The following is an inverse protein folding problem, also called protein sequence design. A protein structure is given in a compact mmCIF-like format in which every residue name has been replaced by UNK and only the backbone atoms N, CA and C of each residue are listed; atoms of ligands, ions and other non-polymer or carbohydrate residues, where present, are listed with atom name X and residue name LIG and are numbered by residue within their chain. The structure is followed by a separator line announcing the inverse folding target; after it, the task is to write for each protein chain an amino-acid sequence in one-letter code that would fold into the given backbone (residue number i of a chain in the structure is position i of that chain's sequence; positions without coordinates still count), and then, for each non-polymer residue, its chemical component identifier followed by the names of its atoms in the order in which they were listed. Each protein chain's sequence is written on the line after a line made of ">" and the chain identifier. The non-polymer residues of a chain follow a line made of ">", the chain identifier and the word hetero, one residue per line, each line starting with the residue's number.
data_IF_000743250223
#
_entry.id   IF_000743250223
#
_cell.length_a   1.000
_cell.length_b   1.000
_cell.length_c   1.000
_cell.angle_alpha   90.00
_cell.angle_beta   90.00
_cell.angle_gamma   90.00
#
_symmetry.space_group_name_H-M   'P 1'
#
loop_
_entity.id
_entity.type
_entity.pdbx_description
1 polymer ?
#
# COMPACT_ATOMS: atom_id res chain seq x y z
N UNK A 1 15.10 31.54 -6.15
CA UNK A 1 14.77 31.30 -4.26
C UNK A 1 14.84 29.84 -5.17
N UNK A 2 15.33 29.09 -4.73
CA UNK A 2 15.57 27.55 -5.31
C UNK A 2 13.83 26.27 -5.05
N UNK A 3 13.28 25.91 -5.53
CA UNK A 3 12.56 25.48 -5.60
C UNK A 3 12.78 24.16 -4.71
N UNK A 4 12.73 23.75 -3.65
CA UNK A 4 12.80 22.65 -2.97
C UNK A 4 12.49 21.35 -3.26
N UNK A 5 11.53 20.93 -4.28
CA UNK A 5 11.33 19.97 -4.66
C UNK A 5 11.99 19.32 -5.43
N UNK A 6 13.09 18.70 -5.25
CA UNK A 6 13.42 17.42 -5.61
C UNK A 6 14.84 17.28 -4.85
N UNK A 7 15.37 16.45 -3.66
CA UNK A 7 15.94 15.72 -3.34
C UNK A 7 15.64 14.31 -3.23
N UNK A 8 14.78 13.86 -4.69
CA UNK A 8 14.08 12.18 -4.49
C UNK A 8 16.08 11.58 -4.56
N UNK A 9 16.09 10.93 -3.30
CA UNK A 9 16.69 9.95 -3.47
C UNK A 9 17.34 9.25 -4.91
N UNK A 10 18.72 9.21 -4.96
CA UNK A 10 18.94 9.10 -6.31
C UNK A 10 19.38 7.38 -6.62
N UNK A 11 18.80 6.63 -5.19
CA UNK A 11 18.49 5.19 -5.23
C UNK A 11 16.50 4.86 -6.18
N UNK A 12 16.75 3.88 -7.09
CA UNK A 12 15.84 3.50 -7.75
C UNK A 12 14.75 2.92 -7.01
N UNK A 13 13.54 3.47 -7.34
CA UNK A 13 12.41 3.36 -6.74
C UNK A 13 11.73 2.03 -6.15
N UNK A 14 11.96 1.34 -6.53
CA UNK A 14 12.23 -0.65 -6.16
C UNK A 14 12.88 -0.99 -5.16
N UNK A 15 14.21 -0.63 -5.43
CA UNK A 15 15.36 -0.46 -4.13
C UNK A 15 14.93 0.31 -2.89
N UNK A 16 14.00 1.29 -2.94
CA UNK A 16 13.61 2.32 -1.76
C UNK A 16 12.58 1.84 -1.16
N UNK A 17 11.40 0.87 -2.19
CA UNK A 17 10.45 0.24 -1.43
C UNK A 17 11.18 -1.01 -0.90
N UNK A 18 12.40 -1.25 -1.18
CA UNK A 18 12.44 -2.90 -0.64
C UNK A 18 13.21 -2.64 0.57
N UNK A 19 14.14 -1.27 0.83
CA UNK A 19 14.64 -0.72 1.66
C UNK A 19 13.62 -0.38 2.81
N UNK A 20 12.59 0.14 2.69
CA UNK A 20 11.48 0.39 3.61
C UNK A 20 10.82 -0.56 4.03
N UNK A 21 10.50 -1.72 3.13
CA UNK A 21 9.81 -2.70 3.91
C UNK A 21 10.88 -3.69 4.57
N UNK A 22 12.16 -3.85 4.32
CA UNK A 22 13.46 -4.06 5.21
C UNK A 22 13.31 -3.96 6.76
N UNK A 23 12.92 -2.22 6.83
CA UNK A 23 13.24 -1.53 7.83
C UNK A 23 11.83 -1.55 8.80
N UNK A 24 10.47 -1.30 7.97
CA UNK A 24 9.53 -1.28 8.69
C UNK A 24 8.31 -2.45 8.66
N UNK A 25 8.96 -3.58 7.87
CA UNK A 25 7.93 -4.61 7.65
C UNK A 25 7.07 -5.11 8.36
N UNK A 26 7.55 -5.37 9.33
CA UNK A 26 7.33 -6.16 10.71
C UNK A 26 5.77 -5.20 11.36
N UNK A 27 6.32 -3.31 11.79
CA UNK A 27 5.13 -2.54 12.01
C UNK A 27 4.10 -2.66 11.03
N UNK A 28 4.30 -2.85 9.95
CA UNK A 28 3.28 -2.60 8.80
C UNK A 28 2.52 -4.37 8.77
N UNK A 29 3.14 -4.91 9.11
CA UNK A 29 2.26 -6.32 8.88
C UNK A 29 1.32 -6.49 10.29
N UNK A 30 1.97 -6.14 11.79
CA UNK A 30 1.19 -5.87 12.29
C UNK A 30 0.05 -5.39 12.90
N UNK A 31 0.43 -3.90 11.98
CA UNK A 31 -0.96 -3.29 12.12
C UNK A 31 -1.93 -3.78 10.59
N UNK A 32 -1.38 -4.47 9.55
CA UNK A 32 -2.79 -5.24 8.73
C UNK A 32 -3.58 -5.95 9.35
N UNK A 33 -3.01 -6.62 10.32
CA UNK A 33 -3.23 -8.26 11.18
C UNK A 33 -5.04 -7.94 11.28
N UNK A 34 -5.27 -6.97 12.28
CA UNK A 34 -6.71 -6.56 12.66
C UNK A 34 -7.59 -5.08 11.67
N UNK A 35 -6.44 -4.66 10.97
CA UNK A 35 -7.20 -3.58 10.19
C UNK A 35 -8.66 -4.05 9.34
N UNK A 36 -9.93 -3.80 9.50
CA UNK A 36 -10.54 -4.06 9.14
C UNK A 36 -11.26 -3.09 8.34
N UNK A 37 -11.10 -1.64 8.87
CA UNK A 37 -11.61 -0.21 8.07
C UNK A 37 -11.08 1.18 7.59
N UNK A 38 -9.06 0.50 7.51
CA UNK A 38 -8.42 1.84 7.03
C UNK A 38 -7.60 1.25 5.72
N UNK A 39 -7.24 2.10 5.22
CA UNK A 39 -6.65 2.40 4.37
C UNK A 39 -5.08 3.11 4.33
N UNK A 40 -4.19 1.71 5.08
CA UNK A 40 -2.95 3.13 5.23
C UNK A 40 -2.03 2.92 3.69
N UNK A 41 -1.78 4.23 3.32
CA UNK A 41 -1.06 4.50 2.13
C UNK A 41 0.79 5.12 2.52
N UNK A 42 1.44 4.30 2.03
CA UNK A 42 2.92 4.81 2.19
C UNK A 42 3.23 5.10 0.75
N UNK A 43 4.10 7.08 1.05
CA UNK A 43 4.45 6.86 0.17
C UNK A 43 5.33 6.24 -0.72
N UNK A 44 5.80 6.82 -2.00
CA UNK A 44 6.75 6.08 -3.35
C UNK A 44 7.36 6.54 -3.98
N UNK A 45 7.41 7.87 -3.76
CA UNK A 45 7.13 8.66 -5.20
C UNK A 45 6.05 9.55 -5.50
N UNK A 46 6.50 9.13 -7.23
CA UNK A 46 4.84 9.46 -7.76
C UNK A 46 3.42 8.11 -7.55
N UNK A 47 3.58 7.02 -6.76
CA UNK A 47 3.00 6.47 -5.98
C UNK A 47 2.49 6.09 -4.81
N UNK A 48 1.73 5.40 -4.45
CA UNK A 48 1.47 5.30 -3.46
C UNK A 48 1.19 3.69 -3.51
N UNK A 49 1.52 3.23 -1.78
CA UNK A 49 1.56 1.80 -1.73
C UNK A 49 0.85 1.10 -0.53
N UNK A 50 -0.04 0.36 -0.26
CA UNK A 50 -0.69 -0.44 0.46
C UNK A 50 -0.43 -1.86 0.63
N UNK A 51 -0.51 -2.15 1.54
CA UNK A 51 0.22 -3.79 1.92
C UNK A 51 -1.24 -4.47 2.69
N UNK A 52 -1.53 -6.30 2.44
CA UNK A 52 -2.24 -6.70 3.17
C UNK A 52 -4.06 -6.22 3.01
N UNK A 53 -4.44 -5.80 3.45
CA UNK A 53 -5.60 -5.52 4.19
C UNK A 53 -6.34 -4.15 2.88
N UNK A 54 -4.90 -3.14 3.50
CA UNK A 54 -5.00 -2.30 3.01
C UNK A 54 -5.00 -2.14 1.56
N UNK A 55 -3.95 -3.44 0.78
CA UNK A 55 -3.75 -4.05 -0.52
C UNK A 55 -5.45 -3.91 -1.19
N UNK A 56 -6.26 -5.09 -0.42
CA UNK A 56 -7.31 -5.52 -0.48
C UNK A 56 -8.20 -4.16 -0.83
N UNK A 57 -8.38 -3.27 0.58
CA UNK A 57 -9.09 -2.59 0.35
C UNK A 57 -8.67 -0.84 -0.85
N UNK A 58 -7.74 -0.95 -0.92
CA UNK A 58 -7.44 -0.16 -1.81
C UNK A 58 -7.71 -0.55 -3.63
N UNK A 59 -7.78 -1.84 -3.65
CA UNK A 59 -8.52 -2.69 -4.88
C UNK A 59 -9.63 -2.25 -5.34
N UNK A 60 -10.18 -2.34 -3.68
CA UNK A 60 -12.04 -1.89 -3.82
C UNK A 60 -12.26 -0.52 -4.41
N UNK A 61 -11.56 0.57 -4.00
CA UNK A 61 -11.54 1.66 -4.61
C UNK A 61 -10.80 2.26 -5.52
N UNK A 62 -9.55 1.40 -5.90
CA UNK A 62 -9.41 1.36 -7.20
C UNK A 62 -8.99 0.34 -7.89
N UNK A 63 -10.01 -0.43 -8.48
CA UNK A 63 -9.89 -1.24 -9.72
C UNK A 63 -9.12 -1.78 -10.42
N UNK A 64 -8.17 -0.49 -10.63
CA UNK A 64 -7.01 -0.96 -11.49
C UNK A 64 -5.71 -0.67 -11.31
N UNK A 65 -5.65 -0.93 -9.71
CA UNK A 65 -4.56 -0.97 -9.09
C UNK A 65 -3.55 -1.86 -9.55
N UNK A 66 -2.65 -1.78 -9.29
CA UNK A 66 -1.23 -2.85 -9.87
C UNK A 66 -1.22 -3.13 -8.27
N UNK A 67 -0.54 -4.79 -8.63
CA UNK A 67 -0.64 -5.64 -7.54
C UNK A 67 0.66 -6.20 -7.42
N UNK A 68 1.49 -6.67 -6.56
CA UNK A 68 2.68 -7.42 -6.55
C UNK A 68 2.35 -8.20 -5.44
N UNK A 69 3.04 -9.58 -5.11
CA UNK A 69 3.51 -10.39 -4.22
C UNK A 69 5.19 -10.86 -4.07
N UNK A 70 5.62 -10.50 -3.24
CA UNK A 70 6.62 -10.54 -2.22
C UNK A 70 6.77 -11.49 -1.32
N UNK A 71 8.06 -12.10 -1.33
CA UNK A 71 8.41 -13.34 -0.17
C UNK A 71 9.79 -12.48 0.65
N UNK A 72 9.49 -11.64 1.62
CA UNK A 72 10.31 -11.66 2.77
C UNK A 72 11.25 -13.00 3.27
N UNK A 73 12.59 -12.82 4.09
CA UNK A 73 12.76 -13.91 4.64
C UNK A 73 12.56 -14.05 6.28
N UNK A 74 12.15 -12.81 6.91
CA UNK A 74 11.59 -12.45 7.98
C UNK A 74 10.03 -12.91 7.93
N UNK A 75 9.62 -13.49 7.08
CA UNK A 75 8.27 -13.75 7.18
C UNK A 75 7.84 -14.97 6.77
N UNK A 76 6.93 -15.89 7.10
CA UNK A 76 6.74 -17.20 6.86
C UNK A 76 5.89 -17.43 5.35
N UNK A 77 5.40 -16.64 5.12
CA UNK A 77 4.17 -15.99 4.13
C UNK A 77 4.61 -15.11 2.85
N UNK A 78 3.98 -15.19 1.79
CA UNK A 78 4.21 -14.37 1.10
C UNK A 78 2.97 -12.78 1.61
N UNK A 79 3.83 -11.82 1.07
CA UNK A 79 2.80 -9.99 1.86
C UNK A 79 2.21 -9.81 0.27
N UNK A 80 1.12 -9.56 0.18
CA UNK A 80 0.56 -8.82 -1.20
C UNK A 80 0.31 -7.06 -1.03
N UNK A 81 1.01 -6.40 -2.19
CA UNK A 81 0.79 -5.30 -1.99
C UNK A 81 0.25 -4.90 -3.49
N UNK A 82 -0.47 -3.36 -3.39
CA UNK A 82 -0.91 -2.87 -4.16
C UNK A 82 -0.53 -1.10 -4.31
N UNK A 83 -0.39 -0.36 -5.39
CA UNK A 83 -0.50 0.92 -5.83
C UNK A 83 -1.32 1.30 -6.34
N UNK A 84 -1.16 2.81 -6.20
CA UNK A 84 -1.95 3.81 -7.00
C UNK A 84 -1.05 5.16 -7.35
N UNK A 85 -2.02 5.64 -8.91
CA UNK A 85 -0.49 6.99 -8.91
C UNK A 85 -0.99 7.74 -8.05
N UNK A 86 -0.52 8.84 -7.54
CA UNK A 86 -0.61 9.92 -6.92
C UNK A 86 -2.02 11.18 -7.41
N UNK A 87 -1.70 11.17 -8.36
CA UNK A 87 -3.05 11.56 -9.36
C UNK A 87 -3.96 11.29 -8.93
N UNK A 88 -4.20 9.78 -9.03
CA UNK A 88 -5.63 9.02 -9.04
C UNK A 88 -6.10 9.34 -7.45
N UNK A 89 -4.99 9.00 -6.53
CA UNK A 89 -5.19 9.42 -4.78
C UNK A 89 -5.69 10.76 -4.65
N UNK A 90 -5.46 11.93 -5.45
CA UNK A 90 -5.55 12.90 -5.24
C UNK A 90 -6.83 13.70 -5.96
N UNK A 91 -7.45 12.74 -7.17
CA UNK A 91 -8.60 13.14 -7.73
C UNK A 91 -9.40 12.18 -6.63
N UNK A 92 -9.51 11.46 -5.65
CA UNK A 92 -10.42 10.64 -5.02
C UNK A 92 -10.37 11.28 -3.84
N UNK A 93 -9.41 12.19 -3.39
CA UNK A 93 -9.68 12.27 -2.02
C UNK A 93 -9.66 14.28 -2.25
N UNK A 94 -9.98 14.71 -3.64
CA UNK A 94 -10.95 15.79 -3.46
C UNK A 94 -12.40 15.50 -3.00
N UNK A 95 -12.61 14.39 -3.09
CA UNK A 95 -14.10 13.35 -3.10
C UNK A 95 -14.59 13.38 -2.03
N UNK A 96 -13.57 13.05 -0.92
CA UNK A 96 -13.64 11.56 -0.17
C UNK A 96 -12.75 12.25 1.33
N UNK A 97 -12.92 12.36 2.28
CA UNK A 97 -12.42 12.24 3.74
C UNK A 97 -11.16 11.26 4.00
N UNK A 98 -9.96 12.21 4.43
CA UNK A 98 -8.62 11.81 4.45
C UNK A 98 -8.41 12.16 6.49
N UNK A 99 -8.64 10.75 6.91
CA UNK A 99 -8.43 11.08 8.36
C UNK A 99 -7.13 11.77 8.70
N UNK A 100 -5.59 11.25 8.17
CA UNK A 100 -4.57 11.64 8.66
C UNK A 100 -3.33 11.78 7.01
N UNK A 101 -3.97 12.99 6.62
CA UNK A 101 -3.12 13.39 5.14
C UNK A 101 -1.65 13.89 5.53
N UNK A 102 -0.71 13.39 5.35
CA UNK A 102 0.70 13.18 5.60
C UNK A 102 1.46 13.13 4.03
N UNK A 103 2.41 13.91 3.56
CA UNK A 103 3.84 13.42 2.44
C UNK A 103 4.14 12.18 2.32
N UNK A 104 4.34 11.51 3.00
CA UNK A 104 4.75 10.18 3.00
C UNK A 104 3.99 9.28 3.40
N UNK A 105 2.94 9.57 4.21
CA UNK A 105 1.93 8.51 4.80
C UNK A 105 0.90 8.98 4.95
N UNK A 106 -0.61 8.31 4.74
CA UNK A 106 -1.97 8.89 4.48
C UNK A 106 -2.77 7.77 5.28
N UNK A 107 -3.91 8.02 5.71
CA UNK A 107 -4.72 6.90 5.98
C UNK A 107 -6.17 7.46 5.46
N UNK A 108 -6.45 6.31 4.74
CA UNK A 108 -8.19 6.81 4.34
C UNK A 108 -9.58 5.27 5.42
N UNK A 109 -9.94 6.20 5.70
CA UNK A 109 -11.29 5.57 6.14
C UNK A 109 -12.27 4.96 5.14
N UNK A 110 -12.32 3.63 5.07
CA UNK A 110 -13.16 2.69 4.42
C UNK A 110 -14.19 1.98 4.65
N UNK A 111 -15.42 1.47 4.89
CA UNK A 111 -16.23 0.70 4.98
C UNK A 111 -15.56 -0.79 5.49
N UNK A 112 -15.82 -1.71 6.57
CA UNK A 112 -15.38 -2.89 6.71
C UNK A 112 -15.32 -3.87 5.76
N UNK A 113 -14.58 -4.46 5.74
CA UNK A 113 -13.88 -5.15 5.47
C UNK A 113 -14.17 -6.95 5.87
N UNK A 114 -14.77 -7.34 5.53
CA UNK A 114 -15.05 -9.13 6.33
C UNK A 114 -13.44 -9.82 6.22
N UNK A 115 -13.18 -10.65 7.30
CA UNK A 115 -12.16 -11.54 6.88
C UNK A 115 -12.01 -12.91 5.22
N UNK A 116 -13.48 -13.05 5.31
CA UNK A 116 -13.87 -14.13 4.37
C UNK A 116 -13.68 -13.27 2.89
N UNK A 117 -14.10 -11.96 2.75
CA UNK A 117 -13.27 -11.33 1.44
C UNK A 117 -12.10 -10.80 1.18
N UNK A 118 -11.25 -10.62 2.11
CA UNK A 118 -9.72 -10.22 2.39
C UNK A 118 -9.10 -11.63 2.55
N UNK A 119 -9.45 -12.94 2.47
CA UNK A 119 -8.86 -14.68 2.37
C UNK A 119 -9.30 -14.79 1.16
N UNK A 120 -10.40 -14.85 0.26
CA UNK A 120 -10.67 -14.70 -1.00
C UNK A 120 -10.11 -14.29 -2.11
N UNK A 121 -9.80 -12.51 -1.78
CA UNK A 121 -8.83 -11.76 -2.83
C UNK A 121 -7.18 -12.01 -2.39
N UNK A 122 -6.77 -12.53 -1.30
CA UNK A 122 -5.41 -13.02 -1.06
C UNK A 122 -5.05 -14.29 -2.01
N UNK A 123 -6.16 -15.64 -1.47
CA UNK A 123 -5.70 -16.51 -2.07
C UNK A 123 -5.56 -16.27 -3.84
N UNK A 124 -6.39 -15.79 -4.23
CA UNK A 124 -6.71 -15.52 -5.59
C UNK A 124 -5.30 -14.70 -5.88
N UNK A 125 -4.80 -13.83 -5.33
CA UNK A 125 -3.44 -12.86 -5.74
C UNK A 125 -2.22 -13.64 -5.55
N UNK A 126 -2.29 -14.28 -4.78
CA UNK A 126 -1.04 -15.35 -4.44
C UNK A 126 -1.28 -16.51 -5.31
N UNK A 127 -1.91 -17.08 -5.77
CA UNK A 127 -2.32 -17.87 -6.62
C UNK A 127 -1.85 -17.77 -8.24
N UNK A 128 -2.18 -16.02 -8.27
CA UNK A 128 -1.73 -15.88 -9.80
C UNK A 128 -0.28 -15.24 -9.72
N UNK A 129 -0.09 -15.38 -9.04
CA UNK A 129 1.96 -15.12 -8.71
C UNK A 129 2.35 -16.46 -9.33
N UNK A 130 3.20 -16.55 -10.05
CA UNK A 130 4.31 -17.40 -10.59
C UNK A 130 5.58 -16.47 -10.49
N UNK A 131 6.35 -17.29 -9.54
CA UNK A 131 8.10 -16.83 -8.83
C UNK A 131 9.15 -16.91 -10.39
#
# INVERSE_FOLDING_TARGET
>A
MYDTRERRSAEPAGLRLMSFLAAHGREILDREKDNTASVHLYGAGAYWVAFERSACQMCRLFPQSETAVFRFREFPFPVVMASVEDDRLREYARRHILRSPGPEYTILAVPELSFDEYRRWYRKKVGEYRP
#
